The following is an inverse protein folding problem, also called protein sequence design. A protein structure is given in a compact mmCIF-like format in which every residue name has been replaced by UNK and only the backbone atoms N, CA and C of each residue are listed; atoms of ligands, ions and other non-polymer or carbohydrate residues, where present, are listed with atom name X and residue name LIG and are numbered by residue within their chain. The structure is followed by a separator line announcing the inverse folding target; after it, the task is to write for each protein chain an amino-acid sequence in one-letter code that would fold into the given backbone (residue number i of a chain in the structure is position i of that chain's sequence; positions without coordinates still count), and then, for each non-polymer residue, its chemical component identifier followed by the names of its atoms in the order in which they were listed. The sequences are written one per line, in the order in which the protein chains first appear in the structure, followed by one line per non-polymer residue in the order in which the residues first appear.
data_IF_449129693184
#
_entry.id   IF_449129693184
#
_cell.length_a   1.000
_cell.length_b   1.000
_cell.length_c   1.000
_cell.angle_alpha   90.00
_cell.angle_beta   90.00
_cell.angle_gamma   90.00
#
_symmetry.space_group_name_H-M   'P 1'
#
loop_
_entity.id
_entity.type
_entity.pdbx_description
1 polymer ?
#
# COMPACT_ATOMS: atom_id res chain seq x y z
N UNK A 1 -3.41 -13.01 24.03
CA UNK A 1 -2.98 -12.54 25.55
C UNK A 1 -3.19 -11.10 25.98
N UNK A 2 -4.51 -10.73 27.22
CA UNK A 2 -4.48 -9.24 27.35
C UNK A 2 -3.20 -9.19 28.21
N UNK A 3 -3.05 -8.01 28.16
CA UNK A 3 -1.47 -7.44 28.88
C UNK A 3 -2.35 -7.41 30.15
N UNK A 4 -1.21 -7.53 31.30
CA UNK A 4 -1.60 -7.52 32.43
C UNK A 4 -1.34 -6.05 32.70
N UNK A 5 -2.83 -5.53 33.31
CA UNK A 5 -2.97 -3.67 34.07
C UNK A 5 -1.03 -3.45 34.33
N UNK A 6 -0.90 -2.10 33.98
CA UNK A 6 0.98 -1.46 33.90
C UNK A 6 0.85 -1.73 35.46
N UNK A 7 -0.29 -0.67 36.49
CA UNK A 7 -0.21 -0.59 38.05
C UNK A 7 0.07 -2.09 38.44
N UNK A 8 -0.49 -3.70 37.66
CA UNK A 8 0.21 -4.60 38.54
C UNK A 8 1.35 -5.32 38.08
N UNK A 9 1.73 -4.81 37.04
CA UNK A 9 3.57 -5.26 36.43
C UNK A 9 4.55 -4.34 37.34
N UNK A 10 4.09 -3.21 37.71
CA UNK A 10 4.83 -2.18 38.59
C UNK A 10 4.80 -2.72 39.89
N UNK A 11 3.56 -3.55 40.43
CA UNK A 11 3.92 -4.03 41.55
C UNK A 11 4.33 -5.84 41.84
N UNK A 12 5.21 -6.18 40.92
CA UNK A 12 5.38 -7.16 40.37
C UNK A 12 6.86 -7.11 40.34
N UNK A 13 7.22 -6.16 39.85
CA UNK A 13 8.69 -6.38 38.78
C UNK A 13 9.46 -5.12 39.60
N UNK A 14 8.53 -4.11 40.70
CA UNK A 14 8.97 -2.86 41.41
C UNK A 14 9.63 -1.65 40.53
N UNK A 15 10.15 -0.65 41.00
CA UNK A 15 10.37 0.65 40.37
C UNK A 15 11.71 0.55 39.65
N UNK A 16 12.70 -0.40 39.96
CA UNK A 16 13.61 -0.81 39.13
C UNK A 16 13.30 -0.74 37.51
N UNK A 17 12.50 -1.54 37.10
CA UNK A 17 11.93 -1.83 35.92
C UNK A 17 10.85 -0.56 35.21
N UNK A 18 10.61 0.78 35.54
CA UNK A 18 9.28 1.16 35.85
C UNK A 18 9.96 2.01 34.52
N UNK A 19 10.93 1.87 33.58
CA UNK A 19 11.18 2.77 32.53
C UNK A 19 11.15 1.77 31.32
N UNK A 20 11.63 0.15 31.67
CA UNK A 20 10.86 -0.37 30.48
C UNK A 20 9.85 -0.76 30.60
N UNK A 21 9.23 -0.94 31.20
CA UNK A 21 7.42 -1.04 31.39
C UNK A 21 6.77 0.08 31.07
N UNK A 22 7.42 1.11 31.26
CA UNK A 22 6.65 2.70 30.16
C UNK A 22 7.18 2.07 28.55
N UNK A 23 8.30 2.04 28.45
CA UNK A 23 8.39 1.72 26.87
C UNK A 23 7.87 0.93 26.17
N UNK A 24 7.49 -0.16 27.07
CA UNK A 24 6.80 -1.39 26.38
C UNK A 24 5.40 -1.10 26.73
N UNK A 25 4.62 -0.31 27.49
CA UNK A 25 3.37 0.45 27.11
C UNK A 25 3.38 0.98 25.81
N UNK A 26 4.11 1.76 26.06
CA UNK A 26 4.20 3.49 24.75
C UNK A 26 4.14 2.54 23.44
N UNK A 27 5.30 1.30 23.27
CA UNK A 27 5.16 0.40 22.18
C UNK A 27 3.73 0.01 21.61
N UNK A 28 3.02 -0.83 22.90
CA UNK A 28 1.98 -1.23 22.90
C UNK A 28 0.93 -0.60 22.06
N UNK A 29 0.96 0.67 22.40
CA UNK A 29 0.14 1.89 22.07
C UNK A 29 0.46 2.06 20.31
N UNK A 30 1.82 2.36 20.23
CA UNK A 30 2.29 2.57 19.24
C UNK A 30 1.77 1.36 18.00
N UNK A 31 2.32 0.18 18.79
CA UNK A 31 1.37 -1.76 18.02
C UNK A 31 -0.09 -1.04 17.48
N UNK A 32 -0.87 -0.53 18.46
CA UNK A 32 -1.99 -0.50 18.44
C UNK A 32 -2.92 0.32 17.15
N UNK A 33 -2.00 1.57 17.32
CA UNK A 33 -2.22 2.40 16.47
C UNK A 33 -1.75 1.91 14.79
N UNK A 34 -0.70 0.74 14.66
CA UNK A 34 -0.56 0.31 13.32
C UNK A 34 -1.48 -1.17 13.39
N UNK A 35 -2.07 -1.62 14.32
CA UNK A 35 -2.88 -2.52 13.72
C UNK A 35 -4.32 -1.73 13.30
N UNK A 36 -4.70 -0.87 13.78
CA UNK A 36 -5.58 -0.01 13.28
C UNK A 36 -5.17 0.46 12.06
N UNK A 37 -4.29 1.34 11.85
CA UNK A 37 -3.91 1.56 10.51
C UNK A 37 -3.53 0.52 9.25
N UNK A 38 -3.20 -0.65 10.34
CA UNK A 38 -3.57 -1.60 9.36
C UNK A 38 -5.14 -2.51 8.66
N UNK A 39 -6.00 -2.49 10.18
CA UNK A 39 -7.73 -2.40 9.60
C UNK A 39 -7.74 -2.23 8.40
N UNK A 40 -7.73 -0.42 8.29
CA UNK A 40 -7.98 0.10 7.22
C UNK A 40 -7.46 -0.47 5.85
N UNK A 41 -6.28 -1.01 5.63
CA UNK A 41 -5.56 -1.62 4.94
C UNK A 41 -6.00 -2.68 3.93
N UNK A 42 -6.81 -3.65 4.24
CA UNK A 42 -7.58 -4.22 3.94
C UNK A 42 -8.44 -3.85 2.15
N UNK A 43 -8.75 -2.96 2.64
CA UNK A 43 -9.65 -2.92 1.10
C UNK A 43 -9.01 -2.68 -0.13
N UNK A 44 -7.72 -2.99 -0.47
CA UNK A 44 -6.96 -2.60 -1.36
C UNK A 44 -6.98 -3.22 -2.33
N UNK A 45 -6.89 -5.02 -1.75
CA UNK A 45 -6.76 -5.81 -2.58
C UNK A 45 -8.37 -6.31 -3.87
N UNK A 46 -8.80 -6.34 -2.63
CA UNK A 46 -10.71 -6.70 -3.05
C UNK A 46 -10.89 -5.62 -3.95
N UNK A 47 -10.71 -4.20 -3.83
CA UNK A 47 -11.00 -3.37 -4.80
C UNK A 47 -10.52 -3.39 -5.61
N UNK A 48 -9.30 -3.42 -5.65
CA UNK A 48 -8.16 -3.85 -6.93
C UNK A 48 -8.90 -5.00 -7.98
N UNK A 49 -9.13 -5.87 -7.48
CA UNK A 49 -9.82 -6.91 -8.06
C UNK A 49 -11.04 -6.72 -9.02
N UNK A 50 -11.88 -6.04 -8.26
CA UNK A 50 -13.05 -5.27 -8.73
C UNK A 50 -12.85 -4.25 -9.62
N UNK A 51 -12.03 -3.53 -9.85
CA UNK A 51 -10.99 -2.52 -11.10
C UNK A 51 -11.36 -3.04 -12.31
N UNK A 52 -10.48 -4.53 -12.28
CA UNK A 52 -9.88 -4.69 -13.61
C UNK A 52 -10.59 -5.96 -13.97
N UNK A 53 -11.87 -7.06 -12.99
CA UNK A 53 -12.03 -7.71 -13.37
C UNK A 53 -13.17 -7.92 -15.24
N UNK A 54 -13.49 -6.77 -15.26
CA UNK A 54 -13.91 -6.45 -16.71
C UNK A 54 -12.88 -6.16 -17.84
N UNK A 55 -11.75 -6.27 -17.44
CA UNK A 55 -10.25 -5.48 -18.32
C UNK A 55 -10.10 -6.49 -19.10
N UNK A 56 -9.93 -7.91 -18.06
CA UNK A 56 -9.49 -9.47 -18.89
C UNK A 56 -10.63 -10.27 -19.07
N UNK A 57 -10.05 -11.21 -19.64
CA UNK A 57 -8.58 -11.30 -20.70
C UNK A 57 -8.41 -10.18 -21.62
N UNK A 58 -7.05 -9.71 -22.08
CA UNK A 58 -6.96 -8.39 -22.71
C UNK A 58 -5.94 -8.91 -23.98
N UNK A 59 -6.24 -8.94 -25.23
CA UNK A 59 -5.98 -8.78 -26.13
C UNK A 59 -4.43 -8.09 -27.02
N UNK A 60 -3.57 -8.23 -27.75
CA UNK A 60 -3.19 -7.41 -28.47
C UNK A 60 -3.06 -7.38 -29.75
N UNK A 61 -3.90 -6.74 -30.28
CA UNK A 61 -4.25 -6.58 -31.47
C UNK A 61 -3.56 -6.79 -32.27
N UNK A 62 -2.12 -6.42 -32.66
CA UNK A 62 -1.31 -6.93 -33.08
C UNK A 62 -0.62 -8.16 -33.52
N UNK A 63 -0.03 -8.73 -32.12
CA UNK A 63 0.33 -10.26 -31.88
C UNK A 63 -0.39 -10.97 -31.29
N UNK A 64 -1.63 -10.74 -31.46
CA UNK A 64 -3.11 -11.31 -30.47
C UNK A 64 -2.28 -12.09 -29.48
N UNK A 65 -1.55 -12.00 -28.56
CA UNK A 65 -1.39 -12.60 -27.32
C UNK A 65 -2.13 -11.84 -26.18
N UNK A 66 -2.49 -12.91 -25.34
CA UNK A 66 -3.55 -12.75 -24.90
C UNK A 66 -3.22 -12.89 -23.21
N UNK A 67 -3.41 -11.75 -22.33
CA UNK A 67 -2.98 -11.48 -20.93
C UNK A 67 -4.55 -11.28 -20.13
N UNK A 68 -4.09 -12.91 -19.45
CA UNK A 68 -5.72 -14.17 -18.72
C UNK A 68 -6.24 -12.91 -17.42
N UNK A 69 -5.14 -11.83 -16.50
CA UNK A 69 -5.51 -11.21 -15.30
C UNK A 69 -4.54 -9.87 -15.75
N UNK A 70 -4.73 -9.22 -14.81
CA UNK A 70 -4.19 -7.95 -14.43
C UNK A 70 -2.45 -8.51 -13.80
N UNK A 71 -2.16 -8.92 -13.32
CA UNK A 71 -1.24 -9.63 -12.53
C UNK A 71 -0.12 -10.08 -13.84
N UNK A 72 -0.37 -11.01 -14.73
CA UNK A 72 -0.12 -10.92 -16.12
C UNK A 72 0.55 -9.94 -16.84
N UNK A 73 -0.66 -8.99 -17.37
CA UNK A 73 -0.37 -8.02 -18.44
C UNK A 73 0.66 -7.00 -17.54
N UNK A 74 0.69 -6.98 -16.42
CA UNK A 74 1.87 -5.96 -15.46
C UNK A 74 3.26 -6.74 -15.56
N UNK A 75 3.25 -7.92 -15.18
CA UNK A 75 4.53 -8.66 -15.43
C UNK A 75 5.43 -9.06 -17.02
N UNK A 76 4.15 -9.17 -18.03
CA UNK A 76 4.69 -8.99 -19.53
C UNK A 76 4.46 -7.82 -20.14
N UNK A 77 4.08 -6.69 -19.72
CA UNK A 77 3.98 -5.55 -20.48
C UNK A 77 5.01 -4.38 -19.83
N UNK A 78 5.35 -3.96 -20.38
CA UNK A 78 6.81 -2.41 -20.59
C UNK A 78 5.58 -1.28 -19.77
N UNK A 79 6.03 -0.34 -19.12
CA UNK A 79 5.56 1.07 -18.91
C UNK A 79 5.94 1.83 -19.90
N UNK A 80 4.77 2.97 -20.55
CA UNK A 80 5.89 4.16 -21.67
C UNK A 80 6.58 4.93 -20.31
N UNK A 81 7.87 5.65 -20.81
CA UNK A 81 9.03 6.00 -20.14
C UNK A 81 8.39 7.68 -19.59
N UNK A 82 7.16 8.40 -20.01
CA UNK A 82 7.27 9.53 -19.39
C UNK A 82 5.64 9.28 -18.87
N UNK A 83 4.31 8.58 -19.41
CA UNK A 83 2.85 8.90 -18.63
C UNK A 83 2.34 7.47 -19.05
N UNK A 84 2.61 6.63 -18.10
CA UNK A 84 1.72 5.07 -17.77
C UNK A 84 0.35 5.52 -17.23
N UNK A 85 -0.35 6.48 -17.25
CA UNK A 85 -1.19 6.87 -16.35
C UNK A 85 -1.72 8.31 -16.41
N UNK A 86 -2.94 8.25 -17.18
CA UNK A 86 -3.69 9.79 -17.43
C UNK A 86 -5.12 10.03 -16.75
N UNK A 87 -4.66 10.94 -16.02
CA UNK A 87 -6.32 10.78 -15.05
C UNK A 87 -7.30 11.78 -16.41
N UNK A 88 -8.70 11.22 -16.59
CA UNK A 88 -9.83 11.83 -17.03
C UNK A 88 -10.54 12.51 -16.15
N UNK A 89 -10.31 13.98 -16.33
CA UNK A 89 -11.38 14.76 -15.44
C UNK A 89 -12.69 14.59 -16.23
N UNK A 90 -13.80 13.40 -15.70
CA UNK A 90 -15.31 13.94 -16.39
C UNK A 90 -15.94 14.72 -15.61
N UNK A 91 -17.06 15.32 -16.34
CA UNK A 91 -18.21 15.83 -15.62
C UNK A 91 -18.59 15.08 -14.00
N UNK A 92 -18.74 14.03 -13.95
CA UNK A 92 -19.18 12.84 -13.16
C UNK A 92 -18.13 12.45 -11.82
N UNK A 93 -18.56 12.43 -11.08
CA UNK A 93 -17.58 12.37 -9.38
C UNK A 93 -16.49 11.28 -9.37
N UNK A 94 -16.61 10.50 -10.54
CA UNK A 94 -16.07 9.51 -10.82
C UNK A 94 -14.80 9.36 -11.98
N UNK A 95 -13.26 9.42 -11.41
CA UNK A 95 -12.34 10.00 -11.44
C UNK A 95 -11.66 8.19 -12.84
N UNK A 96 -11.89 8.67 -14.06
CA UNK A 96 -10.95 7.40 -14.71
C UNK A 96 -9.56 7.54 -14.98
N UNK A 97 -8.92 6.51 -14.93
CA UNK A 97 -7.56 6.46 -15.02
C UNK A 97 -7.26 5.25 -16.38
N UNK A 98 -6.29 6.13 -17.30
CA UNK A 98 -6.15 4.82 -18.66
C UNK A 98 -4.31 4.94 -18.36
N UNK A 99 -4.44 3.28 -18.38
CA UNK A 99 -3.16 3.14 -17.97
C UNK A 99 -2.43 2.11 -19.20
N UNK A 100 -1.72 2.84 -19.79
CA UNK A 100 -0.96 2.33 -21.46
C UNK A 100 0.66 1.69 -20.55
N UNK A 101 0.99 0.40 -21.58
CA UNK A 101 2.04 -0.52 -21.69
C UNK A 101 2.50 -0.46 -22.43
N UNK A 102 3.89 -1.30 -23.06
CA UNK A 102 3.90 -1.43 -24.33
C UNK A 102 3.70 -2.94 -24.34
N UNK A 103 3.33 -3.85 -25.22
CA UNK A 103 3.65 -5.19 -25.65
C UNK A 103 4.75 -5.86 -26.05
N UNK A 104 5.10 -6.92 -25.20
CA UNK A 104 6.56 -7.47 -25.92
C UNK A 104 6.98 -7.17 -27.83
N UNK A 105 5.60 -7.24 -28.30
CA UNK A 105 5.97 -6.91 -30.24
C UNK A 105 5.56 -5.50 -29.92
N UNK A 106 6.50 -4.53 -29.20
CA UNK A 106 5.99 -2.94 -29.25
C UNK A 106 4.99 -2.05 -29.11
N UNK A 107 3.86 -2.90 -29.75
CA UNK A 107 2.33 -2.60 -29.73
C UNK A 107 2.19 -1.99 -28.45
N UNK A 108 1.51 -0.48 -28.43
CA UNK A 108 0.77 0.02 -26.88
C UNK A 108 -0.39 -0.72 -26.96
N UNK A 109 -0.59 -0.60 -25.57
CA UNK A 109 -2.08 -1.62 -24.85
C UNK A 109 -2.60 -0.32 -24.16
N UNK A 110 -3.72 -0.36 -23.87
CA UNK A 110 -4.63 0.54 -23.03
C UNK A 110 -5.64 -0.17 -22.10
N UNK A 111 -5.42 0.16 -21.13
CA UNK A 111 -6.22 -0.48 -19.81
C UNK A 111 -7.03 1.12 -19.63
N UNK A 112 -8.33 1.39 -19.92
CA UNK A 112 -9.27 2.32 -19.40
C UNK A 112 -10.05 1.37 -17.61
N UNK A 113 -9.69 2.23 -16.63
CA UNK A 113 -10.34 1.54 -15.48
C UNK A 113 -10.66 2.76 -14.29
N UNK A 114 -11.05 2.49 -13.15
CA UNK A 114 -11.40 3.54 -12.36
C UNK A 114 -10.12 4.47 -11.66
N UNK A 115 -9.96 5.36 -10.58
CA UNK A 115 -8.63 5.47 -9.80
C UNK A 115 -9.16 4.59 -9.15
N UNK A 116 -7.58 3.95 -8.66
CA UNK A 116 -7.41 2.62 -7.76
C UNK A 116 -6.83 3.39 -6.41
N UNK A 117 -6.50 4.46 -6.38
CA UNK A 117 -6.08 5.39 -5.51
C UNK A 117 -7.16 5.11 -4.21
N UNK A 118 -7.40 4.81 -3.37
CA UNK A 118 -8.05 5.62 -2.19
C UNK A 118 -7.95 6.69 -1.54
N UNK A 119 -9.14 7.22 -2.40
CA UNK A 119 -9.66 8.61 -1.75
C UNK A 119 -10.47 9.08 -0.91
N UNK A 120 -10.67 8.16 -0.02
CA UNK A 120 -11.51 8.55 1.05
C UNK A 120 -10.63 9.23 2.09
N UNK A 121 -11.16 9.30 3.28
CA UNK A 121 -10.06 10.21 4.36
C UNK A 121 -9.09 9.53 5.08
N UNK A 122 -9.72 7.86 4.85
CA UNK A 122 -8.55 6.86 5.64
C UNK A 122 -7.62 6.40 4.20
N UNK A 123 -7.83 6.59 3.35
CA UNK A 123 -6.93 6.48 2.55
C UNK A 123 -5.56 7.57 2.24
N UNK A 124 -6.06 8.97 2.63
CA UNK A 124 -5.30 9.76 3.07
C UNK A 124 -4.76 9.80 3.97
N UNK A 125 -4.82 9.18 5.34
CA UNK A 125 -4.37 9.94 6.37
C UNK A 125 -3.71 8.33 6.00
N UNK A 126 -3.34 7.32 5.54
CA UNK A 126 -2.55 6.42 5.35
C UNK A 126 -0.97 6.66 4.57
N UNK A 127 -1.42 8.01 3.54
CA UNK A 127 -0.38 8.33 2.94
C UNK A 127 0.29 9.23 3.46
N UNK A 128 -0.23 9.95 4.40
CA UNK A 128 0.45 10.98 5.20
C UNK A 128 1.05 10.18 6.59
N UNK A 129 0.78 9.44 6.68
CA UNK A 129 1.68 9.07 7.63
C UNK A 129 2.66 7.97 7.20
N UNK A 130 2.40 7.40 5.65
CA UNK A 130 3.50 7.40 5.39
C UNK A 130 4.38 7.84 4.82
N UNK A 131 4.19 9.36 4.23
CA UNK A 131 4.52 10.37 3.97
C UNK A 131 5.77 10.99 4.89
N UNK A 132 4.97 10.94 6.57
CA UNK A 132 5.68 11.38 7.69
C UNK A 132 6.90 9.92 8.15
N UNK A 133 6.71 9.20 8.04
CA UNK A 133 7.80 8.05 8.11
C UNK A 133 9.16 8.08 7.20
N UNK A 134 8.64 8.45 5.82
CA UNK A 134 9.94 9.18 4.38
C UNK A 134 10.76 9.93 4.89
N UNK A 135 9.93 11.15 5.32
CA UNK A 135 10.21 12.26 5.77
C UNK A 135 11.66 12.44 6.95
N UNK A 136 10.85 11.18 8.14
CA UNK A 136 11.54 11.09 9.38
C UNK A 136 13.02 10.39 9.24
N UNK A 137 12.98 9.19 8.19
CA UNK A 137 13.71 8.24 7.73
C UNK A 137 14.94 8.88 7.26
N UNK A 138 14.69 10.35 6.27
CA UNK A 138 14.98 11.08 4.86
C UNK A 138 16.27 11.95 5.74
N UNK A 139 15.70 12.30 7.07
CA UNK A 139 16.66 13.20 8.15
C UNK A 139 17.21 12.73 8.55
N UNK A 140 17.68 11.28 8.66
CA UNK A 140 18.69 10.22 9.76
C UNK A 140 19.76 9.45 8.44
N UNK A 141 19.61 9.26 7.48
CA UNK A 141 19.66 8.12 6.40
C UNK A 141 20.43 8.79 5.22
N UNK A 142 21.33 8.88 4.80
CA UNK A 142 21.87 8.98 3.55
C UNK A 142 21.40 8.53 2.08
N UNK A 143 20.17 7.22 2.62
CA UNK A 143 19.64 6.49 1.33
C UNK A 143 18.86 7.21 0.83
N UNK A 144 18.70 7.44 -0.74
CA UNK A 144 17.68 7.81 -1.64
C UNK A 144 16.45 7.77 -1.29
N UNK A 145 15.29 8.90 -1.84
CA UNK A 145 14.08 8.49 -1.43
C UNK A 145 13.37 7.11 -1.87
N UNK A 146 13.80 7.19 -2.64
CA UNK A 146 13.50 5.41 -4.08
C UNK A 146 13.61 4.18 -2.90
N UNK A 147 14.16 4.16 -2.30
CA UNK A 147 15.09 3.44 -1.21
C UNK A 147 14.21 2.82 0.10
N UNK A 148 14.44 4.38 0.47
CA UNK A 148 13.46 4.27 1.75
C UNK A 148 12.21 3.95 1.41
N UNK A 149 11.74 4.48 0.42
CA UNK A 149 10.10 4.40 0.18
C UNK A 149 10.27 2.69 -0.21
N UNK A 150 10.92 1.86 -0.69
CA UNK A 150 10.70 0.42 -1.39
C UNK A 150 11.05 -0.08 0.55
N UNK A 151 11.86 0.46 1.49
CA UNK A 151 11.93 -0.12 2.49
C UNK A 151 10.36 -0.47 2.96
N UNK A 152 10.24 1.06 3.23
CA UNK A 152 8.90 1.46 4.02
C UNK A 152 7.72 0.37 3.82
N UNK A 153 7.71 0.12 2.38
CA UNK A 153 6.63 -0.42 1.50
C UNK A 153 6.65 -2.29 1.92
N UNK A 154 8.00 -2.62 2.08
CA UNK A 154 7.95 -4.08 2.51
C UNK A 154 7.74 -4.17 3.95
N UNK A 155 8.31 -3.05 5.03
CA UNK A 155 7.85 -3.09 6.33
C UNK A 155 5.76 -3.15 6.85
N UNK A 156 5.34 -1.72 6.14
CA UNK A 156 4.18 -1.82 5.74
C UNK A 156 3.69 -2.95 5.66
N UNK A 157 3.75 -3.74 3.78
CA UNK A 157 3.27 -4.72 3.62
C UNK A 157 3.23 -5.84 4.73
N UNK A 158 4.74 -6.29 5.29
CA UNK A 158 4.87 -7.09 6.47
C UNK A 158 3.88 -6.86 7.59
N UNK A 159 4.01 -6.14 7.99
CA UNK A 159 2.94 -5.47 9.11
C UNK A 159 1.42 -5.40 8.77
N UNK A 160 0.73 -5.25 7.68
CA UNK A 160 -0.38 -5.53 7.04
C UNK A 160 -0.74 -7.15 7.01
N UNK A 161 0.15 -7.66 6.61
CA UNK A 161 -0.25 -9.01 6.26
C UNK A 161 -0.08 -9.81 7.49
N UNK A 162 0.70 -9.60 8.59
CA UNK A 162 0.21 -10.75 9.91
C UNK A 162 -0.92 -9.92 10.46
N UNK A 163 -1.72 -8.55 10.32
CA UNK A 163 -2.55 -8.54 10.87
C UNK A 163 -3.90 -9.67 10.15
N UNK A 164 -3.84 -10.18 8.88
CA UNK A 164 -5.06 -10.10 8.08
C UNK A 164 -4.97 -11.59 7.93
N UNK A 165 -3.71 -12.47 8.56
CA UNK A 165 -3.85 -14.16 8.47
C UNK A 165 -3.73 -14.47 10.09
N UNK A 166 -4.32 -14.00 11.07
CA UNK A 166 -4.48 -13.72 12.41
C UNK A 166 -5.85 -14.00 12.93
#
# INVERSE_FOLDING_TARGET
MIPKDKEQLLKEFGDEFEDIIKEFYNCNEEVADLLEIGKISASIEGKLLDIYKDKFPKTCQNCKRVYKDHQEFLRETTPLEKTSTIYLENYTETKRVQEYRNCRCGSTLLIACMDRRDNSETGKLRRDIFDVCVSKIEKITEKNPQEIQSVLRQIFKKLFKKLYIG
#
